data_IF_145879797063
#
_entry.id   IF_145879797063
#
_cell.length_a   1.000
_cell.length_b   1.000
_cell.length_c   1.000
_cell.angle_alpha   90.00
_cell.angle_beta   90.00
_cell.angle_gamma   90.00
#
_symmetry.space_group_name_H-M   'P 1'
#
loop_
_entity.id
_entity.type
_entity.pdbx_description
1 polymer ?
#
# COMPACT_ATOMS: atom_id res chain seq x y z
N UNK A 1 40.88 -41.16 -0.17
CA UNK A 1 41.32 -40.07 0.85
C UNK A 1 40.45 -38.45 0.05
N UNK A 2 39.23 -38.97 -0.37
CA UNK A 2 37.79 -38.60 0.59
C UNK A 2 38.56 -36.78 1.11
N UNK A 3 37.08 -36.33 0.67
CA UNK A 3 36.64 -35.39 1.28
C UNK A 3 37.27 -33.99 1.80
N UNK A 4 36.78 -32.60 1.82
CA UNK A 4 35.37 -32.25 2.24
C UNK A 4 35.17 -30.67 1.05
N UNK A 5 34.36 -30.15 0.37
CA UNK A 5 32.80 -30.20 0.80
C UNK A 5 33.36 -29.11 1.79
N UNK A 6 33.22 -27.84 1.00
CA UNK A 6 32.32 -26.69 1.93
C UNK A 6 31.75 -25.89 1.32
N UNK A 7 30.35 -26.15 0.99
CA UNK A 7 29.58 -25.59 0.79
C UNK A 7 29.26 -24.20 1.99
N UNK A 8 28.98 -23.10 2.11
CA UNK A 8 28.52 -22.50 2.83
C UNK A 8 27.47 -20.82 1.80
N UNK A 9 26.54 -20.76 1.36
CA UNK A 9 25.58 -20.53 2.18
C UNK A 9 25.79 -18.62 2.07
N UNK A 10 24.76 -17.71 1.61
CA UNK A 10 23.63 -17.87 1.50
C UNK A 10 22.58 -17.51 0.59
N UNK A 11 21.69 -18.46 -0.24
CA UNK A 11 20.55 -17.67 -0.77
C UNK A 11 19.65 -17.56 0.11
N UNK A 12 19.98 -15.52 1.37
CA UNK A 12 18.56 -15.10 1.08
C UNK A 12 17.71 -15.43 0.29
N UNK A 13 16.66 -16.43 0.53
CA UNK A 13 15.14 -16.86 0.47
C UNK A 13 14.29 -15.32 1.35
N UNK A 14 14.35 -14.43 0.57
CA UNK A 14 13.06 -13.43 0.69
C UNK A 14 11.79 -13.97 0.53
N UNK A 15 11.29 -15.48 1.03
CA UNK A 15 10.04 -15.67 1.07
C UNK A 15 9.74 -14.68 2.34
N UNK A 16 8.91 -13.58 1.84
CA UNK A 16 7.72 -13.03 2.06
C UNK A 16 6.73 -13.60 1.12
N UNK A 17 6.24 -14.34 1.86
CA UNK A 17 4.83 -14.70 1.49
C UNK A 17 4.07 -14.16 2.82
N UNK A 18 4.01 -12.48 2.98
CA UNK A 18 2.71 -11.95 3.11
C UNK A 18 1.78 -12.71 3.04
N UNK A 19 1.33 -13.74 2.68
CA UNK A 19 0.05 -13.96 3.30
C UNK A 19 -0.54 -12.72 4.12
N UNK A 20 -0.80 -11.73 3.44
CA UNK A 20 -1.85 -10.66 3.73
C UNK A 20 -3.01 -11.32 4.07
N UNK A 21 -3.40 -11.68 5.77
CA UNK A 21 -4.53 -12.12 6.14
C UNK A 21 -5.89 -11.66 5.63
N UNK A 22 -6.52 -11.66 4.46
CA UNK A 22 -7.35 -9.99 3.74
C UNK A 22 -8.21 -10.04 5.25
N UNK A 23 -8.14 -9.55 5.79
CA UNK A 23 -9.88 -9.19 6.89
C UNK A 23 -10.99 -9.48 5.81
N UNK A 24 -11.50 -9.91 5.37
CA UNK A 24 -12.81 -10.28 5.08
C UNK A 24 -13.97 -9.12 4.82
N UNK A 25 -13.21 -8.37 5.11
CA UNK A 25 -14.69 -6.69 5.59
C UNK A 25 -14.24 -5.99 4.61
N UNK A 26 -13.41 -5.37 4.05
CA UNK A 26 -12.93 -4.68 3.29
C UNK A 26 -12.68 -5.18 1.77
N UNK A 27 -13.24 -4.71 0.60
CA UNK A 27 -13.62 -4.53 -0.83
C UNK A 27 -11.64 -4.37 -1.38
N UNK A 28 -11.35 -5.35 -2.24
CA UNK A 28 -9.52 -5.24 -2.38
C UNK A 28 -9.65 -3.62 -2.96
N UNK A 29 -10.75 -2.96 -3.77
CA UNK A 29 -10.60 -2.05 -4.29
C UNK A 29 -10.68 -0.72 -3.44
N UNK A 30 -11.27 -0.86 -2.39
CA UNK A 30 -11.56 0.32 -1.18
C UNK A 30 -10.12 0.24 -0.30
N UNK A 31 -9.46 -0.62 -0.43
CA UNK A 31 -7.96 -0.96 0.03
C UNK A 31 -7.07 -0.24 -0.34
N UNK A 32 -7.16 -0.48 -1.50
CA UNK A 32 -6.37 0.27 -2.41
C UNK A 32 -6.19 1.18 -2.99
N UNK A 33 -7.82 2.11 -2.55
CA UNK A 33 -8.50 3.46 -2.65
C UNK A 33 -7.25 4.38 -0.85
N UNK A 34 -7.93 3.87 0.01
CA UNK A 34 -6.87 3.61 1.45
C UNK A 34 -5.81 4.29 1.17
N UNK A 35 -5.04 2.95 0.49
CA UNK A 35 -3.46 3.21 0.08
C UNK A 35 -3.16 4.15 -0.30
N UNK A 36 -3.74 4.63 -1.32
CA UNK A 36 -3.44 5.99 -2.27
C UNK A 36 -3.97 7.49 -0.99
N UNK A 37 -4.52 7.56 -0.40
CA UNK A 37 -4.99 8.61 0.14
C UNK A 37 -4.00 8.35 1.48
N UNK A 38 -3.79 7.25 2.16
CA UNK A 38 -2.59 7.36 3.44
C UNK A 38 -0.86 7.69 2.03
N UNK A 39 -1.03 7.54 1.26
CA UNK A 39 0.50 8.10 0.64
C UNK A 39 0.28 9.31 0.25
N UNK A 40 -0.88 10.13 -0.21
CA UNK A 40 -1.17 11.53 -0.67
C UNK A 40 -0.75 12.31 0.85
N UNK A 41 -1.41 11.70 1.75
CA UNK A 41 -1.51 12.69 2.63
C UNK A 41 -0.03 11.99 3.46
N UNK A 42 0.82 11.15 3.22
CA UNK A 42 1.87 11.86 3.50
C UNK A 42 3.02 12.53 3.33
N UNK A 43 2.64 12.80 1.68
CA UNK A 43 2.85 13.28 0.98
C UNK A 43 3.15 14.96 0.91
N UNK A 44 1.89 15.00 1.79
CA UNK A 44 1.23 16.61 2.27
C UNK A 44 1.98 17.65 3.56
N UNK A 45 2.66 16.36 3.69
CA UNK A 45 3.59 16.59 5.36
C UNK A 45 4.44 16.66 5.04
N UNK A 46 5.13 16.95 3.64
CA UNK A 46 6.47 16.82 2.87
C UNK A 46 6.82 18.57 3.42
N UNK A 47 5.91 19.44 3.35
CA UNK A 47 6.00 20.81 3.38
C UNK A 47 6.17 21.24 1.89
N UNK A 48 5.10 20.49 1.19
CA UNK A 48 4.63 21.18 -0.59
C UNK A 48 4.14 22.43 -0.66
N UNK A 49 3.86 22.65 -1.63
CA UNK A 49 3.57 24.56 -1.98
C UNK A 49 1.93 24.34 -1.51
N UNK A 50 1.49 25.09 -1.71
CA UNK A 50 0.06 25.65 -1.70
C UNK A 50 -1.22 25.06 -2.55
N UNK A 51 -0.57 25.09 -3.72
CA UNK A 51 -1.53 24.43 -5.10
C UNK A 51 -1.31 23.01 -4.76
N UNK A 52 -0.29 22.36 -4.68
CA UNK A 52 0.24 21.43 -4.43
C UNK A 52 -0.95 20.07 -3.62
N UNK A 53 -0.73 21.08 -2.08
CA UNK A 53 -1.67 20.32 -1.02
C UNK A 53 -3.03 20.49 -1.71
N UNK A 54 -3.33 22.01 -2.39
CA UNK A 54 -5.13 21.44 -2.71
C UNK A 54 -5.06 20.58 -3.79
N UNK A 55 -4.41 20.39 -4.61
CA UNK A 55 -4.51 19.38 -5.74
C UNK A 55 -4.81 18.09 -5.22
N UNK A 56 -4.29 17.78 -3.71
CA UNK A 56 -3.68 16.43 -3.18
C UNK A 56 -5.00 16.51 -2.12
N UNK A 57 -6.13 17.86 -1.96
CA UNK A 57 -6.88 17.63 -1.11
C UNK A 57 -7.98 17.43 -2.14
N UNK A 58 -8.76 17.79 -3.20
CA UNK A 58 -9.21 17.12 -4.16
C UNK A 58 -9.23 15.83 -4.84
N UNK A 59 -8.09 15.31 -5.21
CA UNK A 59 -7.26 13.90 -5.23
C UNK A 59 -8.07 12.99 -3.59
N UNK A 60 -7.71 13.57 -2.88
CA UNK A 60 -8.23 12.49 -1.60
C UNK A 60 -9.71 12.64 -1.62
N UNK A 61 -10.65 13.71 -2.17
CA UNK A 61 -11.81 13.74 -1.82
C UNK A 61 -12.65 13.49 -2.98
N UNK A 62 -11.57 13.20 -4.53
CA UNK A 62 -11.92 11.83 -5.30
C UNK A 62 -12.43 10.05 -5.06
N UNK A 63 -10.97 9.96 -4.36
CA UNK A 63 -10.75 9.05 -3.74
C UNK A 63 -11.71 8.32 -2.85
N UNK A 64 -12.02 9.09 -1.59
CA UNK A 64 -13.66 9.08 -1.16
C UNK A 64 -14.88 8.84 -1.80
N UNK A 65 -15.01 9.61 -2.71
CA UNK A 65 -16.10 9.69 -3.61
C UNK A 65 -15.72 8.14 -4.06
N UNK A 66 -15.18 7.58 -5.27
CA UNK A 66 -14.69 6.18 -5.48
C UNK A 66 -14.90 5.51 -4.14
N UNK A 67 -14.92 5.26 -3.23
CA UNK A 67 -15.42 4.33 -2.15
C UNK A 67 -16.41 4.13 -1.88
N UNK A 68 -17.36 5.59 -1.46
CA UNK A 68 -18.57 5.25 -1.45
C UNK A 68 -19.31 5.35 -3.16
N UNK A 69 -19.29 5.49 -3.98
CA UNK A 69 -19.82 5.04 -5.32
C UNK A 69 -19.33 3.24 -5.42
N UNK A 70 -17.98 2.22 -4.82
CA UNK A 70 -18.03 1.23 -4.65
C UNK A 70 -18.93 0.63 -3.56
N UNK A 71 -19.02 1.49 -2.83
CA UNK A 71 -20.43 0.40 -1.77
C UNK A 71 -21.22 1.83 -1.20
N UNK A 72 -22.51 1.84 -2.67
CA UNK A 72 -23.38 2.79 -2.53
C UNK A 72 -24.49 2.63 -1.49
N UNK A 73 -24.51 0.99 -0.85
CA UNK A 73 -25.38 0.63 0.25
C UNK A 73 -24.50 0.47 2.19
N UNK A 74 -23.99 1.29 2.60
CA UNK A 74 -23.52 1.33 3.44
C UNK A 74 -23.85 2.91 4.68
#
# INVERSE_FOLDING_TARGET
>A
MNESAEQESSNEDHAVPTARMRSATMCEKCEELDQKIAHVRRLAKAGLDELTLSRFAALIEEYERQKKALHPDN
#
